data_IF_333494925914
#
_entry.id   IF_333494925914
#
_cell.length_a   1.000
_cell.length_b   1.000
_cell.length_c   1.000
_cell.angle_alpha   90.00
_cell.angle_beta   90.00
_cell.angle_gamma   90.00
#
_symmetry.space_group_name_H-M   'P 1'
#
loop_
_entity.id
_entity.type
_entity.pdbx_description
1 polymer ?
#
# COMPACT_ATOMS: atom_id res chain seq x y z
N UNK A 1 -0.27 -20.79 -22.75
CA UNK A 1 -0.85 -20.06 -22.09
C UNK A 1 -0.43 -19.62 -20.60
N UNK A 2 0.03 -21.05 -19.53
CA UNK A 2 0.63 -20.62 -18.24
C UNK A 2 1.69 -19.43 -18.32
N UNK A 3 2.94 -19.53 -19.23
CA UNK A 3 3.75 -19.01 -19.28
C UNK A 3 3.69 -17.91 -19.42
N UNK A 4 2.82 -17.38 -20.69
CA UNK A 4 2.77 -16.05 -20.83
C UNK A 4 1.67 -15.39 -19.62
N UNK A 5 1.02 -15.49 -18.83
CA UNK A 5 0.40 -15.25 -17.67
C UNK A 5 1.73 -14.59 -16.96
N UNK A 6 2.50 -15.55 -16.94
CA UNK A 6 3.55 -15.27 -15.99
C UNK A 6 4.22 -14.24 -16.34
N UNK A 7 4.94 -14.14 -17.25
CA UNK A 7 5.35 -13.05 -18.10
C UNK A 7 4.71 -11.54 -17.99
N UNK A 8 3.51 -12.04 -18.54
CA UNK A 8 2.61 -10.63 -18.03
C UNK A 8 2.49 -10.03 -16.97
N UNK A 9 2.54 -10.95 -15.82
CA UNK A 9 2.44 -10.26 -13.77
C UNK A 9 3.79 -10.09 -14.35
N UNK A 10 4.46 -10.22 -14.22
CA UNK A 10 6.15 -10.07 -14.19
C UNK A 10 6.15 -8.57 -14.57
N UNK A 11 6.10 -8.35 -15.66
CA UNK A 11 5.93 -7.11 -16.61
C UNK A 11 5.84 -5.99 -16.12
N UNK A 12 4.61 -6.04 -15.88
CA UNK A 12 2.93 -5.13 -15.32
C UNK A 12 4.10 -4.58 -13.73
N UNK A 13 4.69 -5.93 -13.28
CA UNK A 13 4.65 -5.27 -11.51
C UNK A 13 6.58 -4.75 -11.83
N UNK A 14 6.99 -5.08 -12.92
CA UNK A 14 8.54 -4.92 -12.81
C UNK A 14 8.14 -2.96 -13.37
N UNK A 15 7.24 -2.76 -14.37
CA UNK A 15 6.81 -1.67 -14.93
C UNK A 15 6.64 -0.41 -14.15
N UNK A 16 5.68 -1.05 -12.93
CA UNK A 16 5.04 -0.11 -11.69
C UNK A 16 5.98 0.04 -10.36
N UNK A 17 6.80 -1.25 -10.40
CA UNK A 17 8.25 -0.90 -9.53
C UNK A 17 8.96 0.39 -9.93
N UNK A 18 9.31 0.50 -11.23
CA UNK A 18 10.06 0.87 -12.18
C UNK A 18 9.39 2.52 -12.26
N UNK A 19 8.35 3.31 -12.20
CA UNK A 19 8.24 3.90 -12.29
C UNK A 19 8.39 4.53 -10.56
N UNK A 20 8.05 4.38 -9.40
CA UNK A 20 8.51 3.76 -8.27
C UNK A 20 9.82 4.53 -8.07
N UNK A 21 10.77 4.27 -8.79
CA UNK A 21 12.29 4.44 -9.00
C UNK A 21 12.52 5.97 -9.31
N UNK A 22 11.73 6.48 -10.30
CA UNK A 22 11.96 7.66 -10.50
C UNK A 22 11.57 8.63 -9.12
N UNK A 23 10.69 8.05 -8.25
CA UNK A 23 10.81 9.45 -7.52
C UNK A 23 11.44 9.32 -6.26
N UNK A 24 12.44 8.25 -6.07
CA UNK A 24 13.35 7.50 -5.54
C UNK A 24 14.17 8.68 -5.15
N UNK A 25 14.44 9.23 -3.80
CA UNK A 25 15.47 10.14 -3.09
C UNK A 25 15.38 11.64 -3.14
N UNK A 26 13.86 11.88 -4.05
CA UNK A 26 13.22 13.35 -3.52
C UNK A 26 12.31 13.45 -2.27
N UNK A 27 11.52 14.30 -2.21
CA UNK A 27 10.39 14.54 -1.11
C UNK A 27 9.32 14.75 -2.16
N UNK A 28 7.97 13.84 -1.38
CA UNK A 28 6.69 14.02 -2.34
C UNK A 28 5.73 15.20 -1.16
N UNK A 29 5.28 15.58 -2.09
CA UNK A 29 4.11 16.82 -0.61
C UNK A 29 3.04 16.77 -0.90
N UNK A 30 2.43 16.77 0.24
CA UNK A 30 0.78 16.68 0.05
C UNK A 30 0.29 18.04 -0.21
N UNK A 31 -1.03 17.83 -1.00
CA UNK A 31 -1.16 19.58 -1.98
C UNK A 31 -2.90 19.47 -1.81
N UNK A 32 -3.34 20.81 -1.16
CA UNK A 32 -4.77 20.55 -1.59
C UNK A 32 -4.92 22.12 -2.34
N UNK A 33 -4.49 22.58 -3.41
CA UNK A 33 -4.88 23.53 -4.38
C UNK A 33 -3.62 23.90 -5.31
N UNK A 34 -3.92 23.92 -6.58
CA UNK A 34 -3.10 24.12 -7.81
C UNK A 34 -2.03 25.03 -7.02
N UNK A 35 -1.89 26.10 -6.48
CA UNK A 35 -1.44 26.91 -5.53
C UNK A 35 0.29 26.16 -5.20
N UNK A 36 -0.35 25.41 -4.05
CA UNK A 36 0.52 24.75 -2.95
C UNK A 36 1.11 23.60 -4.54
N UNK A 37 0.58 23.35 -5.39
CA UNK A 37 1.30 22.22 -6.54
C UNK A 37 2.33 22.57 -7.24
N UNK A 38 2.03 24.26 -7.26
CA UNK A 38 3.40 24.76 -8.01
C UNK A 38 4.69 25.50 -6.78
N UNK A 39 4.37 25.81 -5.56
CA UNK A 39 4.94 25.87 -4.66
C UNK A 39 5.82 24.71 -4.63
N UNK A 40 4.94 23.68 -4.47
CA UNK A 40 6.12 22.23 -4.19
C UNK A 40 7.16 21.86 -5.24
N UNK A 41 6.83 22.22 -6.31
CA UNK A 41 7.36 22.06 -7.83
C UNK A 41 8.82 22.79 -7.69
N UNK A 42 8.15 24.50 -7.48
CA UNK A 42 9.40 24.77 -7.18
C UNK A 42 10.63 24.84 -6.52
N UNK A 43 9.91 24.12 -5.12
CA UNK A 43 11.14 23.67 -4.32
C UNK A 43 11.14 22.39 -4.19
N UNK A 44 11.42 22.01 -5.59
CA UNK A 44 12.03 20.36 -6.24
C UNK A 44 11.55 19.62 -5.53
N UNK A 45 10.06 19.03 -4.98
CA UNK A 45 9.60 18.10 -5.20
C UNK A 45 9.51 17.08 -6.05
N UNK A 46 9.79 15.77 -5.95
CA UNK A 46 9.74 14.91 -7.04
C UNK A 46 8.11 14.16 -7.76
N UNK A 47 7.12 14.67 -6.77
CA UNK A 47 6.14 14.38 -6.98
C UNK A 47 5.05 14.80 -6.21
N UNK A 48 3.86 15.27 -6.37
CA UNK A 48 2.56 15.56 -5.54
C UNK A 48 1.94 14.91 -4.96
N UNK A 49 1.19 14.86 -3.87
CA UNK A 49 0.05 14.34 -3.28
C UNK A 49 -1.41 14.91 -3.43
N UNK A 50 -2.48 14.66 -3.98
CA UNK A 50 -3.18 15.21 -4.40
C UNK A 50 -4.03 14.63 -3.05
N UNK A 51 -5.16 15.69 -2.36
CA UNK A 51 -5.81 15.12 -1.19
C UNK A 51 -7.06 16.77 -0.93
N UNK A 52 -7.95 16.56 -0.46
CA UNK A 52 -9.06 17.25 0.11
C UNK A 52 -8.79 18.00 1.14
N UNK A 53 -8.33 17.69 2.11
CA UNK A 53 -7.54 18.58 3.49
C UNK A 53 -6.08 17.55 3.52
N UNK A 54 -5.22 18.11 4.27
CA UNK A 54 -3.94 18.12 4.67
C UNK A 54 -4.20 17.26 5.91
N UNK A 55 -3.16 16.09 6.48
CA UNK A 55 -3.56 15.32 7.71
C UNK A 55 -3.93 15.70 9.16
N UNK A 56 -3.22 17.02 9.18
CA UNK A 56 -3.51 17.78 10.48
C UNK A 56 -5.01 18.59 10.42
N UNK A 57 -5.98 19.10 9.36
CA UNK A 57 -6.94 19.48 9.37
C UNK A 57 -7.87 18.40 9.22
N UNK A 58 -7.58 16.96 8.50
CA UNK A 58 -8.54 15.96 8.66
C UNK A 58 -8.66 15.99 10.27
N UNK A 59 -7.71 15.74 11.20
CA UNK A 59 -8.08 15.70 12.19
C UNK A 59 -8.94 16.34 12.93
N UNK A 60 -8.76 17.89 12.71
CA UNK A 60 -9.56 18.43 13.34
C UNK A 60 -10.63 18.85 12.66
N UNK A 61 -11.34 18.42 11.78
CA UNK A 61 -12.54 18.11 11.34
C UNK A 61 -13.11 17.27 11.80
N UNK A 62 -12.47 16.36 11.53
CA UNK A 62 -13.43 14.89 12.22
C UNK A 62 -14.25 14.53 11.03
N UNK A 63 -15.10 13.51 11.31
CA UNK A 63 -15.63 13.20 10.17
C UNK A 63 -15.44 12.09 9.37
N UNK A 64 -16.04 11.94 8.00
CA UNK A 64 -15.65 10.87 7.25
C UNK A 64 -14.63 11.08 5.88
N UNK A 65 -13.49 11.28 5.84
CA UNK A 65 -12.22 11.90 4.98
C UNK A 65 -12.51 10.48 4.03
N UNK A 66 -12.15 11.39 2.70
CA UNK A 66 -12.49 10.90 1.06
C UNK A 66 -11.55 10.81 0.35
N UNK A 67 -11.60 10.34 -0.70
CA UNK A 67 -10.68 10.98 -2.23
C UNK A 67 -11.50 12.43 -2.31
N UNK A 68 -10.26 13.27 -2.72
CA UNK A 68 -10.49 14.48 -3.12
C UNK A 68 -11.41 14.79 -4.47
N UNK A 69 -11.74 16.01 -4.71
CA UNK A 69 -13.12 15.70 -5.77
C UNK A 69 -11.69 15.80 -7.51
N UNK A 70 -12.25 14.88 -7.63
CA UNK A 70 -11.68 14.66 -9.15
C UNK A 70 -11.59 16.52 -9.77
N UNK A 71 -12.50 17.67 -9.68
CA UNK A 71 -11.61 18.83 -10.34
C UNK A 71 -10.63 19.10 -9.72
N UNK A 72 -10.42 18.74 -8.29
CA UNK A 72 -9.42 19.33 -7.88
C UNK A 72 -8.09 18.88 -7.73
N UNK A 73 -8.01 17.52 -8.06
CA UNK A 73 -7.55 16.35 -9.20
C UNK A 73 -6.56 16.92 -10.43
N UNK A 74 -7.90 17.49 -10.88
CA UNK A 74 -7.32 17.69 -12.15
C UNK A 74 -6.65 19.46 -12.51
N UNK A 75 -7.33 20.55 -11.05
CA UNK A 75 -6.78 21.11 -11.15
C UNK A 75 -5.19 21.18 -11.07
N UNK A 76 -4.82 19.88 -10.22
CA UNK A 76 -3.55 19.96 -9.47
C UNK A 76 -2.60 19.72 -10.78
N UNK A 77 -2.92 18.32 -11.68
CA UNK A 77 -2.28 17.84 -12.65
C UNK A 77 -2.37 19.01 -13.72
N UNK A 78 -2.62 19.86 -14.00
CA UNK A 78 -2.67 20.99 -14.98
C UNK A 78 -1.58 21.79 -14.26
N UNK A 79 -1.23 22.21 -12.86
CA UNK A 79 -0.64 23.31 -12.58
C UNK A 79 0.59 22.77 -12.51
N UNK A 80 1.42 21.29 -12.54
CA UNK A 80 2.45 20.72 -12.59
C UNK A 80 3.36 20.18 -13.58
N UNK A 81 4.64 20.05 -13.88
CA UNK A 81 5.29 18.86 -14.60
C UNK A 81 5.33 17.79 -13.99
N UNK A 82 5.65 17.46 -12.78
CA UNK A 82 5.75 16.42 -11.97
C UNK A 82 4.74 15.63 -11.73
N UNK A 83 5.07 14.03 -11.03
CA UNK A 83 4.21 13.05 -11.02
C UNK A 83 2.93 13.45 -10.09
N UNK A 84 1.68 13.53 -10.47
CA UNK A 84 0.45 13.63 -9.46
C UNK A 84 -0.17 12.17 -9.12
N UNK A 85 0.27 12.43 -7.55
CA UNK A 85 -0.34 11.23 -7.16
C UNK A 85 -1.38 11.72 -6.16
N UNK A 86 -2.92 10.47 -6.00
CA UNK A 86 -3.84 10.56 -5.29
C UNK A 86 -3.96 9.85 -4.09
N UNK A 87 -4.97 10.29 -3.21
CA UNK A 87 -5.26 9.22 -2.16
C UNK A 87 -6.74 8.65 -2.40
N UNK A 88 -6.60 7.21 -2.03
CA UNK A 88 -7.83 6.65 -2.08
C UNK A 88 -8.45 5.91 -0.67
N UNK A 89 -9.34 5.72 -0.50
CA UNK A 89 -9.71 4.93 1.09
C UNK A 89 -9.29 3.74 0.95
N UNK A 90 -8.97 2.95 2.21
CA UNK A 90 -8.53 1.12 2.35
C UNK A 90 -10.09 0.54 1.63
N UNK A 91 -9.57 0.06 1.06
CA UNK A 91 -10.51 -0.56 0.41
C UNK A 91 -11.46 -0.56 -0.76
N UNK A 92 -11.55 0.83 -1.09
CA UNK A 92 -12.35 1.98 -1.79
C UNK A 92 -12.04 1.39 -3.73
N UNK A 93 -12.29 0.29 -3.93
CA UNK A 93 -11.90 0.02 -4.99
C UNK A 93 -12.34 1.13 -6.24
N UNK A 94 -13.78 1.56 -6.05
CA UNK A 94 -14.43 2.52 -7.08
C UNK A 94 -13.40 3.97 -7.12
N UNK A 95 -12.88 3.97 -5.64
CA UNK A 95 -12.39 5.22 -5.77
C UNK A 95 -11.13 5.16 -6.21
N UNK A 96 -10.35 4.30 -6.51
CA UNK A 96 -9.43 3.74 -6.69
C UNK A 96 -9.19 3.85 -8.92
N UNK A 97 -10.45 3.07 -9.18
CA UNK A 97 -10.78 2.99 -10.22
C UNK A 97 -10.92 4.87 -10.92
N UNK A 98 -11.84 5.55 -10.26
CA UNK A 98 -12.10 6.62 -10.39
C UNK A 98 -10.66 7.51 -10.48
N UNK A 99 -9.60 7.13 -9.58
CA UNK A 99 -8.20 8.11 -10.04
C UNK A 99 -7.19 7.19 -11.05
N UNK A 100 -7.56 6.10 -11.56
CA UNK A 100 -6.75 5.54 -12.46
C UNK A 100 -7.26 6.29 -13.71
N UNK A 101 -8.86 6.14 -13.70
CA UNK A 101 -9.44 7.18 -15.02
C UNK A 101 -8.94 8.32 -15.36
N UNK A 102 -8.53 8.81 -13.93
CA UNK A 102 -8.33 10.28 -14.61
C UNK A 102 -6.91 10.35 -14.57
N UNK A 103 -6.36 9.64 -14.78
CA UNK A 103 -4.60 9.71 -15.13
C UNK A 103 -3.51 10.07 -14.10
N UNK A 104 -3.77 9.82 -12.73
CA UNK A 104 -3.05 10.29 -11.49
C UNK A 104 -1.82 9.66 -11.82
N UNK A 105 -0.90 9.61 -11.55
CA UNK A 105 0.48 8.83 -12.07
C UNK A 105 0.38 7.21 -10.74
N UNK A 106 0.12 7.79 -9.73
CA UNK A 106 0.71 7.20 -8.45
C UNK A 106 -0.85 7.17 -7.37
N UNK A 107 -1.38 5.46 -7.37
CA UNK A 107 -2.83 6.20 -5.90
C UNK A 107 -2.22 5.86 -4.83
N UNK A 108 -2.54 6.27 -3.70
CA UNK A 108 -1.99 6.07 -1.84
C UNK A 108 -3.40 5.31 -1.66
N UNK A 109 -3.09 4.13 -1.13
CA UNK A 109 -4.29 3.42 -0.13
C UNK A 109 -3.84 3.45 0.84
N UNK A 110 -5.08 4.81 1.64
CA UNK A 110 -4.51 5.42 2.87
C UNK A 110 -4.99 5.42 3.74
N UNK A 111 -4.40 5.37 5.02
CA UNK A 111 -5.25 5.01 6.56
C UNK A 111 -5.09 6.18 6.97
N UNK A 112 -4.78 7.68 6.27
CA UNK A 112 -5.61 8.20 6.75
C UNK A 112 -7.04 8.71 6.51
N UNK A 113 -6.81 8.34 5.45
CA UNK A 113 -8.88 9.10 5.27
C UNK A 113 -9.96 7.68 5.61
N UNK A 114 -10.95 7.62 6.14
CA UNK A 114 -11.53 6.92 7.16
C UNK A 114 -11.76 5.38 5.66
N UNK A 115 -11.53 4.09 6.24
CA UNK A 115 -11.41 2.91 5.73
C UNK A 115 -12.85 2.54 5.27
N UNK A 116 -13.19 2.12 3.91
CA UNK A 116 -14.21 2.20 3.33
C UNK A 116 -14.43 0.41 3.87
N UNK A 117 -13.41 -0.60 3.61
CA UNK A 117 -13.59 -2.04 3.87
C UNK A 117 -12.60 -2.02 5.14
N UNK A 118 -13.33 -2.50 5.86
CA UNK A 118 -12.69 -3.17 7.26
C UNK A 118 -11.95 -4.39 7.41
N UNK A 119 -12.07 -5.03 6.41
CA UNK A 119 -11.48 -6.29 6.20
C UNK A 119 -10.06 -6.43 5.38
N UNK A 120 -10.87 -6.02 4.37
CA UNK A 120 -9.67 -6.04 3.17
C UNK A 120 -8.91 -4.10 2.41
N UNK A 121 -8.06 -4.67 2.20
CA UNK A 121 -7.29 -3.73 1.23
C UNK A 121 -7.70 -4.50 -0.25
N UNK A 122 -7.36 -3.39 -1.37
CA UNK A 122 -7.51 -3.35 -2.59
C UNK A 122 -6.52 -4.05 -2.97
N UNK A 123 -7.33 -4.96 -4.06
CA UNK A 123 -6.01 -6.14 -5.22
C UNK A 123 -5.73 -5.05 -5.79
N UNK A 124 -4.16 -4.56 -5.96
CA UNK A 124 -3.56 -3.41 -6.27
C UNK A 124 -3.63 -4.44 -8.02
N UNK A 125 -3.43 -5.92 -7.98
CA UNK A 125 -2.40 -6.63 -8.90
C UNK A 125 -3.78 -6.33 -10.13
N UNK A 126 -4.73 -5.56 -10.31
CA UNK A 126 -6.18 -5.69 -11.20
C UNK A 126 -5.77 -3.81 -11.99
N UNK A 127 -5.06 -3.59 -11.50
CA UNK A 127 -4.75 -2.09 -11.67
C UNK A 127 -3.63 -2.16 -13.03
N UNK A 128 -4.06 -0.90 -13.84
CA UNK A 128 -2.79 -0.78 -14.38
C UNK A 128 -1.75 0.67 -13.77
N UNK A 129 -2.15 1.28 -12.92
CA UNK A 129 -1.83 2.64 -12.16
C UNK A 129 -0.92 1.93 -11.37
N UNK A 130 -0.13 2.12 -10.61
CA UNK A 130 0.80 1.66 -9.64
C UNK A 130 0.31 2.32 -8.46
N UNK A 131 0.62 1.45 -6.87
CA UNK A 131 0.06 2.21 -6.26
C UNK A 131 1.39 2.43 -4.82
N UNK A 132 1.00 3.33 -4.15
CA UNK A 132 1.67 3.50 -2.78
C UNK A 132 1.13 2.87 -1.46
N UNK A 133 1.63 2.01 -0.20
CA UNK A 133 0.95 1.58 0.86
C UNK A 133 1.50 1.95 1.96
N UNK A 134 0.60 2.76 2.92
CA UNK A 134 1.07 2.83 4.33
C UNK A 134 1.50 1.28 5.03
N UNK A 135 2.79 0.93 5.50
CA UNK A 135 3.09 0.45 6.61
C UNK A 135 3.36 0.26 8.02
N UNK A 136 2.92 -0.20 9.22
CA UNK A 136 4.02 0.07 10.35
C UNK A 136 4.84 -1.11 10.77
N UNK A 137 5.45 -1.96 10.16
CA UNK A 137 6.01 -3.65 10.68
C UNK A 137 5.90 -4.28 9.28
N UNK A 138 7.20 -5.21 9.29
CA UNK A 138 7.25 -5.95 7.77
C UNK A 138 5.90 -6.94 7.98
N UNK A 139 4.96 -7.24 8.32
CA UNK A 139 3.97 -8.01 8.22
C UNK A 139 2.77 -6.91 7.25
N UNK A 140 2.93 -5.82 7.83
CA UNK A 140 2.00 -4.89 6.69
C UNK A 140 2.38 -4.19 5.66
N UNK A 141 3.59 -4.57 5.51
CA UNK A 141 4.51 -4.13 3.99
C UNK A 141 4.36 -4.97 3.42
N UNK A 142 4.98 -6.46 3.66
CA UNK A 142 4.42 -7.58 3.03
C UNK A 142 3.39 -8.49 2.22
N UNK A 143 2.31 -8.07 3.06
CA UNK A 143 0.60 -8.25 2.97
C UNK A 143 0.52 -7.14 1.68
N UNK A 144 0.71 -5.67 1.51
CA UNK A 144 0.54 -4.62 0.53
C UNK A 144 1.40 -4.82 -0.63
N UNK A 145 2.75 -5.61 -0.32
CA UNK A 145 3.75 -5.86 -1.79
C UNK A 145 2.77 -7.33 -2.07
N UNK A 146 2.13 -7.69 -1.91
CA UNK A 146 1.92 -8.99 -2.47
C UNK A 146 0.31 -8.75 -2.80
N UNK A 147 -0.54 -8.03 -2.08
CA UNK A 147 -1.82 -7.07 -2.77
C UNK A 147 -1.51 -6.31 -4.15
N UNK A 148 -0.17 -6.19 -5.01
CA UNK A 148 0.70 -5.28 -5.83
C UNK A 148 0.87 -4.29 -5.57
N UNK A 149 0.76 -3.78 -4.09
CA UNK A 149 1.82 -1.99 -3.75
C UNK A 149 3.15 -2.02 -4.52
N UNK A 150 3.41 -1.38 -5.23
CA UNK A 150 4.77 -0.86 -6.30
C UNK A 150 5.58 -0.19 -5.50
N UNK A 151 5.18 0.66 -4.84
CA UNK A 151 5.69 1.42 -3.38
C UNK A 151 5.28 1.43 -2.15
N UNK A 152 5.86 1.26 -0.62
CA UNK A 152 5.67 1.55 0.75
C UNK A 152 6.35 2.61 0.86
N UNK A 153 5.63 2.73 2.27
CA UNK A 153 6.27 3.96 2.80
C UNK A 153 5.62 4.03 4.26
N UNK A 154 6.69 4.65 5.32
CA UNK A 154 5.42 4.06 7.07
C UNK A 154 4.82 4.91 6.80
N UNK A 155 3.37 4.31 7.93
CA UNK A 155 2.70 5.44 8.44
C UNK A 155 2.78 6.44 9.27
N UNK A 156 3.59 6.54 10.08
CA UNK A 156 4.07 7.37 11.24
C UNK A 156 2.34 7.40 11.52
N UNK A 157 2.91 8.97 12.55
CA UNK A 157 1.32 9.26 12.90
C UNK A 157 0.89 10.65 11.89
N UNK A 158 0.34 10.46 10.96
CA UNK A 158 0.18 11.47 9.90
C UNK A 158 -1.05 12.51 10.38
N UNK A 159 -0.07 14.01 10.69
CA UNK A 159 -0.86 15.11 11.12
C UNK A 159 -0.69 15.37 12.49
N UNK A 160 0.41 14.59 13.12
CA UNK A 160 0.80 15.37 14.77
C UNK A 160 2.21 16.03 14.67
N UNK A 161 3.32 16.22 13.50
CA UNK A 161 4.34 16.62 13.74
C UNK A 161 4.82 15.87 14.25
N UNK A 162 4.80 14.80 14.47
CA UNK A 162 5.98 13.53 15.91
C UNK A 162 6.24 12.94 15.18
N UNK A 163 7.83 12.76 14.95
CA UNK A 163 8.02 11.49 14.33
C UNK A 163 8.77 10.20 14.65
N UNK A 164 8.29 10.40 16.39
CA UNK A 164 8.37 8.80 16.71
C UNK A 164 7.85 7.58 16.13
N UNK A 165 6.77 7.80 16.16
CA UNK A 165 6.20 6.78 15.41
C UNK A 165 6.70 6.28 14.00
N UNK A 166 7.11 7.40 13.06
CA UNK A 166 7.71 7.00 11.45
C UNK A 166 9.02 6.19 12.16
N UNK A 167 9.69 6.89 12.99
CA UNK A 167 11.25 5.89 13.47
C UNK A 167 11.13 5.17 14.01
N UNK A 168 9.72 4.71 14.54
CA UNK A 168 9.73 3.12 15.06
C UNK A 168 8.98 2.21 14.12
N UNK A 169 8.12 2.72 13.58
CA UNK A 169 8.00 1.81 12.17
C UNK A 169 8.90 1.37 11.03
N UNK A 170 9.76 2.47 11.08
CA UNK A 170 11.59 2.43 10.63
C UNK A 170 12.20 1.24 11.26
N UNK A 171 12.33 1.56 12.35
CA UNK A 171 12.86 0.23 13.61
C UNK A 171 12.58 -1.09 13.32
N UNK A 172 10.92 -1.52 13.15
CA UNK A 172 10.28 -2.62 13.28
C UNK A 172 10.54 -3.34 11.63
N UNK A 173 10.64 -2.69 11.11
CA UNK A 173 10.62 -3.01 9.14
C UNK A 173 12.00 -3.53 9.15
N UNK A 174 13.35 -3.13 9.38
CA UNK A 174 14.29 -3.24 9.33
C UNK A 174 14.97 -4.20 10.41
N UNK A 175 14.33 -4.24 11.38
CA UNK A 175 14.98 -5.20 12.37
C UNK A 175 14.70 -6.60 12.13
N UNK A 176 12.84 -6.81 11.76
CA UNK A 176 12.27 -8.41 11.04
C UNK A 176 13.09 -8.47 9.76
N UNK A 177 13.84 -7.32 8.94
CA UNK A 177 14.22 -7.73 7.52
C UNK A 177 15.82 -8.68 8.22
N UNK A 178 16.44 -7.71 8.81
CA UNK A 178 17.81 -8.70 9.63
C UNK A 178 17.20 -10.26 10.31
N UNK A 179 16.04 -10.57 10.99
CA UNK A 179 16.14 -11.37 11.56
C UNK A 179 16.11 -12.28 10.87
N UNK A 180 15.35 -12.45 9.35
CA UNK A 180 15.26 -13.31 8.20
C UNK A 180 16.37 -13.70 7.85
N UNK A 181 17.21 -12.52 7.59
CA UNK A 181 18.50 -13.12 7.65
C UNK A 181 19.11 -14.75 7.60
N UNK A 182 18.35 -14.93 9.38
CA UNK A 182 18.67 -16.22 9.90
C UNK A 182 18.71 -17.22 10.55
N UNK A 183 16.79 -17.03 9.46
CA UNK A 183 15.83 -18.09 9.84
C UNK A 183 16.20 -18.79 8.49
N UNK A 184 15.88 -20.35 8.61
CA UNK A 184 15.65 -20.92 7.78
C UNK A 184 14.52 -21.03 6.85
N UNK A 185 14.65 -21.99 5.16
CA UNK A 185 13.15 -21.41 4.89
C UNK A 185 12.17 -22.13 5.12
N UNK A 186 12.02 -22.95 6.14
CA UNK A 186 10.94 -23.69 6.76
C UNK A 186 10.45 -22.54 8.00
N UNK A 187 11.48 -21.95 8.79
CA UNK A 187 11.55 -20.77 9.50
C UNK A 187 10.27 -19.79 9.23
N UNK A 188 11.06 -19.10 7.86
CA UNK A 188 10.28 -17.88 7.20
C UNK A 188 8.82 -18.31 6.73
N UNK A 189 8.68 -19.54 6.44
CA UNK A 189 7.52 -20.46 5.95
C UNK A 189 6.36 -20.06 6.83
N UNK A 190 6.68 -20.42 8.12
CA UNK A 190 5.75 -19.96 9.89
C UNK A 190 5.77 -18.92 9.50
N UNK A 191 6.85 -17.72 9.09
CA UNK A 191 6.69 -16.24 9.60
C UNK A 191 5.40 -16.26 8.71
N UNK A 192 5.57 -16.66 7.17
CA UNK A 192 4.66 -16.28 6.49
C UNK A 192 3.59 -16.52 6.46
N UNK A 193 2.87 -18.04 7.38
CA UNK A 193 1.88 -18.72 7.65
C UNK A 193 1.33 -17.66 9.07
N UNK A 194 1.91 -16.87 10.07
CA UNK A 194 1.74 -15.73 11.16
C UNK A 194 1.22 -14.74 10.27
N UNK A 195 1.90 -14.20 8.94
CA UNK A 195 1.45 -12.80 8.04
C UNK A 195 0.69 -12.69 7.75
N UNK A 196 -0.05 -14.15 7.01
CA UNK A 196 -0.79 -14.32 6.15
C UNK A 196 -2.59 -14.10 7.08
N UNK A 197 -2.52 -14.43 8.54
CA UNK A 197 -3.55 -14.50 9.16
C UNK A 197 -4.46 -13.53 8.92
N UNK A 198 -4.27 -12.52 8.76
CA UNK A 198 -5.11 -11.28 8.29
C UNK A 198 -6.35 -11.20 7.72
N UNK A 199 -6.10 -12.35 6.37
CA UNK A 199 -6.91 -12.60 5.70
C UNK A 199 -7.81 -13.83 6.28
N UNK A 200 -7.77 -14.04 6.54
CA UNK A 200 -8.69 -14.88 7.62
C UNK A 200 -10.21 -14.33 8.43
N UNK A 201 -9.54 -12.97 9.00
CA UNK A 201 -10.16 -12.75 9.76
C UNK A 201 -12.09 -12.46 9.22
N UNK A 202 -12.57 -12.15 8.07
CA UNK A 202 -13.80 -12.11 7.77
C UNK A 202 -14.51 -13.53 7.77
N UNK A 203 -13.80 -14.29 7.12
CA UNK A 203 -14.17 -15.63 7.17
C UNK A 203 -14.23 -16.31 8.66
N UNK A 204 -14.02 -15.96 9.52
CA UNK A 204 -13.50 -16.46 11.16
C UNK A 204 -14.70 -15.37 11.67
N UNK A 205 -15.08 -14.53 11.27
CA UNK A 205 -16.14 -13.57 11.78
C UNK A 205 -17.43 -14.28 11.44
N UNK A 206 -17.94 -14.65 9.99
CA UNK A 206 -18.81 -15.15 9.63
C UNK A 206 -18.66 -16.46 9.64
N UNK A 207 -18.22 -17.37 10.31
CA UNK A 207 -18.20 -19.03 10.67
C UNK A 207 -18.57 -18.49 12.11
N UNK A 208 -18.00 -17.36 12.76
CA UNK A 208 -18.54 -17.20 14.21
C UNK A 208 -20.00 -17.22 14.44
N UNK A 209 -20.43 -15.94 13.23
CA UNK A 209 -22.12 -15.87 13.60
C UNK A 209 -23.10 -17.04 12.87
N UNK A 210 -22.40 -17.63 12.21
CA UNK A 210 -22.71 -18.88 11.84
C UNK A 210 -22.86 -19.70 12.60
N UNK A 211 -22.13 -20.34 13.47
CA UNK A 211 -22.10 -20.72 14.96
C UNK A 211 -21.51 -21.97 14.24
N UNK A 212 -20.35 -22.19 13.37
CA UNK A 212 -19.35 -23.04 12.60
C UNK A 212 -18.15 -22.82 13.83
N UNK A 213 -17.56 -23.63 13.37
CA UNK A 213 -16.24 -24.35 14.23
C UNK A 213 -15.02 -23.21 12.93
N UNK A 214 -14.27 -22.60 13.97
CA UNK A 214 -13.61 -21.41 13.48
C UNK A 214 -12.12 -21.70 12.63
N UNK A 215 -12.49 -22.61 11.94
CA UNK A 215 -11.50 -23.63 11.08
C UNK A 215 -11.01 -23.22 9.51
N UNK A 216 -10.03 -23.29 9.57
CA UNK A 216 -9.47 -22.78 8.18
C UNK A 216 -9.55 -24.10 7.01
N UNK A 217 -10.84 -24.03 5.80
CA UNK A 217 -10.78 -24.42 4.88
C UNK A 217 -9.80 -24.81 3.74
N UNK A 218 -9.29 -25.92 3.37
CA UNK A 218 -8.43 -25.56 2.44
C UNK A 218 -8.74 -25.03 1.13
N UNK A 219 -10.15 -25.47 0.81
CA UNK A 219 -10.37 -24.78 -0.76
C UNK A 219 -11.07 -23.70 -0.75
N UNK A 220 -11.26 -23.40 0.69
CA UNK A 220 -11.93 -21.60 1.36
C UNK A 220 -10.89 -20.13 0.61
N UNK A 221 -11.68 -19.73 -0.94
CA UNK A 221 -11.08 -18.72 -1.20
C UNK A 221 -11.94 -17.37 0.06
N UNK A 222 -10.33 -16.95 0.77
CA UNK A 222 -10.31 -15.98 1.40
C UNK A 222 -9.93 -14.86 1.82
N UNK A 223 -9.38 -14.29 0.01
CA UNK A 223 -9.36 -13.10 -0.22
C UNK A 223 -9.41 -13.12 -1.77
N UNK A 224 -10.34 -12.13 -2.49
CA UNK A 224 -10.33 -12.38 -3.94
C UNK A 224 -10.98 -13.65 -4.45
N UNK A 225 -9.67 -14.39 -5.21
CA UNK A 225 -9.39 -15.52 -6.10
C UNK A 225 -8.68 -16.30 -4.99
N UNK A 226 -7.94 -16.11 -3.96
CA UNK A 226 -7.03 -16.52 -3.54
C UNK A 226 -7.67 -17.82 -2.23
N UNK A 227 -7.12 -18.80 -2.08
CA UNK A 227 -6.88 -19.61 -0.70
C UNK A 227 -6.09 -19.34 0.34
N UNK A 228 -6.44 -19.15 1.27
CA UNK A 228 -5.25 -19.10 2.69
C UNK A 228 -3.68 -19.89 2.23
N UNK A 229 -3.88 -21.13 1.66
CA UNK A 229 -2.52 -21.70 1.33
C UNK A 229 -1.60 -20.58 0.10
N UNK A 230 -2.84 -20.59 -0.72
CA UNK A 230 -2.05 -19.50 -1.99
C UNK A 230 -1.76 -18.20 -1.42
N UNK A 231 -1.81 -17.67 -0.50
CA UNK A 231 -1.72 -16.49 -0.08
C UNK A 231 -0.22 -16.58 0.84
N UNK A 232 -0.82 -17.80 1.53
CA UNK A 232 1.08 -18.13 2.71
C UNK A 232 1.77 -18.31 1.54
N UNK A 233 1.89 -19.27 -0.02
CA UNK A 233 3.09 -19.09 -0.58
C UNK A 233 3.58 -17.95 -1.22
N UNK A 234 2.70 -17.00 -1.51
CA UNK A 234 2.91 -15.69 -2.30
C UNK A 234 3.63 -14.67 -1.16
N UNK A 235 2.89 -14.41 0.32
CA UNK A 235 4.23 -13.85 1.02
C UNK A 235 5.05 -14.86 1.41
N UNK A 236 5.71 -16.11 1.34
CA UNK A 236 6.68 -16.85 1.72
C UNK A 236 7.35 -16.62 0.61
N UNK A 237 7.21 -16.59 -0.88
CA UNK A 237 8.30 -16.00 -2.25
C UNK A 237 8.26 -14.26 -2.20
N UNK A 238 7.63 -13.67 -1.23
CA UNK A 238 8.40 -11.66 -1.01
C UNK A 238 9.30 -12.12 0.08
N UNK A 239 9.02 -13.07 1.05
CA UNK A 239 9.94 -12.68 2.37
C UNK A 239 11.12 -13.34 1.72
N UNK A 240 10.98 -14.24 0.47
CA UNK A 240 12.52 -14.93 0.31
C UNK A 240 13.29 -14.02 -0.62
N UNK A 241 12.78 -12.96 -0.79
CA UNK A 241 13.30 -11.92 -1.98
C UNK A 241 13.49 -10.86 -1.03
N UNK A 242 12.82 -10.53 0.16
CA UNK A 242 13.43 -9.69 1.31
C UNK A 242 14.87 -10.38 2.07
N UNK A 243 14.82 -11.40 2.09
CA UNK A 243 15.94 -11.98 2.91
C UNK A 243 17.30 -11.95 1.93
N UNK A 244 16.77 -12.49 0.49
CA UNK A 244 17.97 -12.11 -0.35
C UNK A 244 18.36 -10.86 -0.86
N UNK A 245 17.62 -9.87 -0.42
CA UNK A 245 18.10 -8.88 -0.98
C UNK A 245 18.47 -7.50 0.26
N UNK A 246 18.07 -8.34 1.46
CA UNK A 246 18.02 -7.32 2.65
C UNK A 246 17.60 -6.36 2.92
N UNK A 247 16.45 -5.73 2.14
CA UNK A 247 15.15 -4.91 1.77
C UNK A 247 14.67 -5.09 1.47
N UNK A 248 13.09 -3.92 1.44
CA UNK A 248 12.09 -4.65 0.70
C UNK A 248 12.17 -4.21 -0.87
N UNK A 249 11.29 -5.35 -1.78
CA UNK A 249 11.97 -5.71 -2.79
C UNK A 249 11.33 -4.06 -3.92
N UNK A 250 10.50 -3.49 -2.99
CA UNK A 250 10.05 -2.25 -3.88
C UNK A 250 10.69 -0.61 -3.54
N UNK A 251 10.66 0.27 -3.41
CA UNK A 251 10.81 1.82 -3.02
C UNK A 251 9.93 2.07 -1.78
N UNK A 252 11.02 2.33 -0.81
CA UNK A 252 10.73 2.58 0.56
C UNK A 252 10.99 3.59 1.18
N UNK A 253 9.69 4.33 1.68
CA UNK A 253 9.51 6.02 2.07
C UNK A 253 9.31 5.93 3.02
N UNK A 254 9.68 7.01 4.30
CA UNK A 254 9.60 7.52 5.27
C UNK A 254 8.38 8.23 5.25
N UNK A 255 7.56 8.98 6.25
CA UNK A 255 6.27 9.04 6.31
C UNK A 255 5.74 9.39 7.56
N UNK A 256 4.91 10.69 7.72
CA UNK A 256 4.37 10.60 9.20
C UNK A 256 3.66 12.59 9.17
#
# INVERSE_FOLDING_TARGET
>A
MEVLRVIEQKGSERLKRGFAKMVKGGVIMDVTTAEQAMIAEEAGAVAVMALERVPADIRKAGGVARMADPKKIEEIMDAVTIPVMAKARIGHYAEARALEALGVDMVDESEVLTPADTYFHIDKRKFSVPFVCGARDLGEAVRRIWEGAAMIRTKGEAGTGNIVEAVKHVRLVNHNIRLLKHLTDEQIYRVAEELSKPYLRLSMDVKAKCGLPQQVFKDERVFEEYTYEEIVKGIYDVLLEIRRLQRLPVVNFAAG
#
